data_IF_327471387350
#
_entry.id   IF_327471387350
#
_cell.length_a   1.000
_cell.length_b   1.000
_cell.length_c   1.000
_cell.angle_alpha   90.00
_cell.angle_beta   90.00
_cell.angle_gamma   90.00
#
_symmetry.space_group_name_H-M   'P 1'
#
loop_
_entity.id
_entity.type
_entity.pdbx_description
1 polymer ?
#
# COMPACT_ATOMS: atom_id res chain seq x y z
N UNK A 1 -2.88 7.53 -1.64
CA UNK A 1 -3.18 9.15 -3.32
C UNK A 1 -4.14 9.45 -2.90
N UNK A 2 -4.62 10.41 -3.67
CA UNK A 2 -5.21 11.36 -3.87
C UNK A 2 -5.48 12.31 -5.05
N UNK A 3 -6.38 13.11 -5.02
CA UNK A 3 -6.55 14.16 -6.14
C UNK A 3 -7.34 15.29 -5.74
N UNK A 4 -6.67 15.60 -4.09
CA UNK A 4 -7.40 17.13 -3.65
C UNK A 4 -7.69 16.44 -2.02
N UNK A 5 -7.60 17.48 -1.00
CA UNK A 5 -7.85 17.65 0.29
C UNK A 5 -9.23 16.52 0.36
N UNK A 6 -9.39 15.32 1.40
CA UNK A 6 -10.49 14.14 1.34
C UNK A 6 -11.16 13.42 0.41
N UNK A 7 -9.95 13.05 -1.13
CA UNK A 7 -10.13 12.27 -2.22
C UNK A 7 -9.45 10.87 -1.89
N UNK A 8 -9.06 10.79 -0.68
CA UNK A 8 -8.10 9.31 -0.46
C UNK A 8 -8.97 7.80 -0.76
N UNK A 9 -8.41 7.09 -1.03
CA UNK A 9 -9.20 5.82 -1.70
C UNK A 9 -8.35 4.61 -1.17
N UNK A 10 -8.15 3.68 -2.09
CA UNK A 10 -7.31 2.69 -1.82
C UNK A 10 -6.36 2.88 -2.29
N UNK A 11 -5.60 3.31 -3.31
CA UNK A 11 -4.72 3.88 -4.10
C UNK A 11 -3.53 4.43 -3.25
N UNK A 12 -2.31 3.77 -3.22
CA UNK A 12 -0.93 4.50 -2.51
C UNK A 12 0.08 4.22 -3.87
N UNK A 13 1.45 4.74 -3.55
CA UNK A 13 2.25 4.98 -3.94
C UNK A 13 3.80 4.43 -3.57
N UNK A 14 4.57 4.06 -3.78
CA UNK A 14 6.13 3.53 -2.93
C UNK A 14 7.15 4.90 -3.77
N UNK A 15 7.35 5.58 -3.30
CA UNK A 15 8.83 6.11 -3.83
C UNK A 15 9.80 5.74 -4.06
N UNK A 16 10.83 5.97 -5.35
CA UNK A 16 11.64 4.95 -5.83
C UNK A 16 13.10 6.10 -4.92
N UNK A 17 12.90 7.42 -4.52
CA UNK A 17 13.46 8.31 -4.82
C UNK A 17 13.19 9.63 -3.33
N UNK A 18 14.33 10.21 -2.30
CA UNK A 18 13.18 11.00 -1.89
C UNK A 18 12.61 11.86 -2.65
N UNK A 19 11.40 12.41 -2.01
CA UNK A 19 10.23 13.18 -2.75
C UNK A 19 9.65 14.03 -2.05
N UNK A 20 10.56 15.46 -1.91
CA UNK A 20 10.47 16.35 -0.68
C UNK A 20 9.05 17.06 -1.25
N UNK A 21 8.97 17.35 -2.32
CA UNK A 21 7.89 18.48 -2.66
C UNK A 21 6.68 17.42 -2.57
N UNK A 22 6.84 16.24 -2.07
CA UNK A 22 5.19 15.55 -1.54
C UNK A 22 5.05 15.48 -0.10
N UNK A 23 5.93 16.11 0.88
CA UNK A 23 5.68 16.36 1.78
C UNK A 23 4.41 17.13 2.44
N UNK A 24 3.73 16.69 3.37
CA UNK A 24 2.57 17.51 3.72
C UNK A 24 1.07 17.48 2.40
N UNK A 25 1.03 17.15 1.41
CA UNK A 25 0.40 17.22 0.50
C UNK A 25 0.05 15.92 0.40
N UNK A 26 0.36 14.13 0.84
CA UNK A 26 -0.09 13.16 0.75
C UNK A 26 0.77 12.69 2.15
N UNK A 27 -0.18 11.71 3.34
CA UNK A 27 0.28 11.02 4.35
C UNK A 27 1.41 10.02 4.11
N UNK A 28 2.05 9.78 4.34
CA UNK A 28 3.35 8.50 4.48
C UNK A 28 2.76 7.93 5.89
N UNK A 29 2.74 6.26 5.69
CA UNK A 29 1.70 5.57 6.21
C UNK A 29 2.44 4.42 6.65
N UNK A 30 4.33 4.03 5.92
CA UNK A 30 4.87 3.36 5.88
C UNK A 30 6.48 3.61 5.08
N UNK A 31 7.74 2.95 5.04
CA UNK A 31 8.64 2.45 4.50
C UNK A 31 8.65 1.70 3.68
N UNK A 32 9.95 1.21 2.83
CA UNK A 32 10.20 0.05 2.48
C UNK A 32 11.33 -0.37 3.27
N UNK A 33 11.75 -1.76 3.98
CA UNK A 33 12.48 -2.50 4.50
C UNK A 33 14.19 -2.51 4.03
N UNK A 34 14.77 -1.30 4.02
CA UNK A 34 16.08 -1.45 4.01
C UNK A 34 16.50 -1.71 2.39
N UNK A 35 17.53 -1.83 1.98
CA UNK A 35 18.11 -1.51 0.14
C UNK A 35 17.99 -2.77 -0.60
N UNK A 36 17.56 -4.00 0.22
CA UNK A 36 17.04 -5.46 -0.40
C UNK A 36 15.62 -5.01 -0.96
N UNK A 37 14.62 -5.11 -0.37
CA UNK A 37 13.24 -4.40 -0.60
C UNK A 37 13.54 -3.31 -1.66
N UNK A 38 13.86 -2.66 -1.56
CA UNK A 38 14.29 -1.34 -2.46
C UNK A 38 14.41 -1.60 -3.67
N UNK A 39 15.13 -2.63 -3.97
CA UNK A 39 15.91 -3.38 -5.29
C UNK A 39 14.81 -3.96 -5.39
N UNK A 40 13.55 -4.42 -4.59
CA UNK A 40 12.47 -4.72 -5.20
C UNK A 40 11.58 -3.88 -6.13
N UNK A 41 11.26 -2.95 -5.25
CA UNK A 41 10.85 -1.79 -6.02
C UNK A 41 11.45 -0.93 -7.10
N UNK A 42 12.27 -0.87 -6.90
CA UNK A 42 13.41 -0.25 -8.42
C UNK A 42 13.31 -1.44 -9.46
N UNK A 43 12.54 -2.71 -9.69
CA UNK A 43 12.67 -3.11 -10.50
C UNK A 43 11.74 -3.38 -11.16
N UNK A 44 10.40 -2.88 -10.34
CA UNK A 44 8.65 -2.95 -10.83
C UNK A 44 8.68 -2.35 -11.95
N UNK A 45 7.70 -2.86 -13.09
CA UNK A 45 7.81 -2.44 -14.87
C UNK A 45 6.17 -1.96 -14.52
N UNK A 46 5.98 -1.29 -15.77
CA UNK A 46 4.15 -1.08 -15.97
C UNK A 46 3.79 -2.57 -16.37
N UNK A 47 2.51 -2.37 -15.82
CA UNK A 47 1.46 -3.78 -15.79
C UNK A 47 1.87 -4.80 -15.25
N UNK A 48 2.72 -4.72 -14.35
CA UNK A 48 2.97 -5.45 -13.17
C UNK A 48 1.87 -5.37 -11.91
N UNK A 49 1.30 -7.17 -11.46
CA UNK A 49 0.42 -6.51 -11.15
C UNK A 49 0.46 -7.10 -9.47
N UNK A 50 0.09 -6.94 -8.72
CA UNK A 50 -0.25 -6.88 -7.26
C UNK A 50 -0.95 -8.25 -7.13
N UNK A 51 0.14 -9.47 -6.96
CA UNK A 51 -0.87 -10.66 -6.69
C UNK A 51 -1.33 -10.77 -5.10
N UNK A 52 -0.46 -10.45 -4.29
CA UNK A 52 -1.12 -10.46 -2.66
C UNK A 52 -0.92 -9.23 -2.37
N UNK A 53 -1.19 -8.56 -0.76
CA UNK A 53 -0.58 -7.95 0.34
C UNK A 53 -0.93 -8.82 1.76
N UNK A 54 0.22 -9.06 2.01
CA UNK A 54 -0.24 -9.45 3.42
C UNK A 54 0.24 -8.66 4.46
N UNK A 55 -0.52 -8.50 5.34
CA UNK A 55 -0.06 -7.44 6.80
C UNK A 55 0.45 -8.38 7.81
N UNK A 56 1.43 -8.32 8.75
CA UNK A 56 2.13 -9.14 9.12
C UNK A 56 2.15 -8.39 10.81
N UNK A 57 2.09 -8.97 11.92
CA UNK A 57 2.39 -7.94 13.47
C UNK A 57 1.13 -8.74 14.66
N UNK A 58 0.75 -7.55 15.19
CA UNK A 58 -0.22 -7.90 16.38
C UNK A 58 -1.42 -6.94 15.27
N UNK A 59 -2.18 -7.98 14.07
CA UNK A 59 -3.20 -7.59 13.33
C UNK A 59 -4.82 -8.11 13.49
N UNK A 60 -4.57 -9.19 14.47
CA UNK A 60 -5.49 -10.38 14.63
C UNK A 60 -6.97 -9.39 14.95
N UNK A 61 -6.89 -8.09 16.37
CA UNK A 61 -8.29 -7.91 16.18
C UNK A 61 -8.32 -6.97 15.40
N UNK A 62 -7.52 -6.17 14.83
CA UNK A 62 -8.13 -5.39 13.85
C UNK A 62 -8.37 -6.14 12.38
N UNK A 63 -8.24 -7.09 11.77
CA UNK A 63 -8.63 -7.77 10.67
C UNK A 63 -9.93 -8.47 11.19
N UNK A 64 -10.32 -9.04 12.71
CA UNK A 64 -11.81 -8.96 13.20
C UNK A 64 -12.46 -7.93 13.41
N UNK A 65 -12.18 -6.79 13.54
CA UNK A 65 -12.71 -5.94 13.00
C UNK A 65 -13.10 -5.39 12.55
N UNK A 66 -12.70 -5.54 10.93
CA UNK A 66 -12.53 -5.14 9.75
C UNK A 66 -13.17 -6.49 8.82
N UNK A 67 -13.49 -7.68 9.41
CA UNK A 67 -13.83 -8.89 8.82
C UNK A 67 -14.36 -8.45 7.39
N UNK A 68 -15.55 -7.96 7.54
CA UNK A 68 -16.68 -7.74 6.25
C UNK A 68 -15.82 -6.82 5.16
N UNK A 69 -14.78 -5.91 5.61
CA UNK A 69 -14.18 -5.28 4.15
C UNK A 69 -13.28 -6.20 3.76
N UNK A 70 -12.45 -6.65 4.60
CA UNK A 70 -10.99 -7.51 4.29
C UNK A 70 -11.66 -8.83 3.36
N UNK A 71 -12.90 -9.74 3.95
CA UNK A 71 -13.93 -10.91 2.87
C UNK A 71 -14.21 -10.09 1.88
N UNK A 72 -14.54 -8.62 1.64
CA UNK A 72 -15.18 -8.58 0.37
C UNK A 72 -14.16 -7.99 -1.00
N UNK A 73 -12.77 -7.26 -0.11
CA UNK A 73 -11.63 -7.50 -0.53
C UNK A 73 -11.17 -8.45 -1.38
N UNK A 74 -10.94 -9.37 -0.42
CA UNK A 74 -10.22 -10.88 -0.77
C UNK A 74 -11.48 -11.46 -2.11
N UNK A 75 -12.82 -11.46 -2.13
CA UNK A 75 -13.29 -11.67 -2.85
C UNK A 75 -12.92 -11.13 -4.37
N UNK A 76 -12.84 -10.11 -4.34
CA UNK A 76 -12.17 -9.00 -5.61
C UNK A 76 -10.44 -9.86 -6.48
N UNK A 77 -10.02 -10.17 -5.23
CA UNK A 77 -8.46 -10.65 -5.78
C UNK A 77 -8.38 -11.75 -6.64
N UNK A 78 -9.72 -12.57 -6.86
CA UNK A 78 -10.16 -13.70 -7.56
C UNK A 78 -9.31 -14.87 -6.57
N UNK A 79 -9.13 -15.89 -7.08
CA UNK A 79 -8.65 -17.39 -6.49
C UNK A 79 -7.27 -17.13 -6.53
#
# INVERSE_FOLDING_TARGET
ANSGPGTNGSQFFITHVPTPWLDDAYSTFGEVWGEEDQAVVNAIEQGDRIDRIEVTGDVDDLLAAQADRVRRWNARLGP
#
